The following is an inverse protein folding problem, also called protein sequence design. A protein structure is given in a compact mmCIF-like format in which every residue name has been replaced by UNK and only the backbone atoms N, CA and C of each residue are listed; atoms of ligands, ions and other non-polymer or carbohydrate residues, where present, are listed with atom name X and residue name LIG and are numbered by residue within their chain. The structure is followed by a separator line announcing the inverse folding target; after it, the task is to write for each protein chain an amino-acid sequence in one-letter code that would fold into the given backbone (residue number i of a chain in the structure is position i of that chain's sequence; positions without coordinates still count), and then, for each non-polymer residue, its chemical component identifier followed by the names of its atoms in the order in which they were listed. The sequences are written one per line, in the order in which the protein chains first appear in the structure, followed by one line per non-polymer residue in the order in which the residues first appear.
data_IF_813664189996
#
_entry.id   IF_813664189996
#
_cell.length_a   1.000
_cell.length_b   1.000
_cell.length_c   1.000
_cell.angle_alpha   90.00
_cell.angle_beta   90.00
_cell.angle_gamma   90.00
#
_symmetry.space_group_name_H-M   'P 1'
#
loop_
_entity.id
_entity.type
_entity.pdbx_description
1 polymer ?
#
# COMPACT_ATOMS: atom_id res chain seq x y z
N UNK A 1 -9.21 28.07 -53.80
CA UNK A 1 -8.58 28.98 -53.25
C UNK A 1 -9.64 29.34 -52.43
N UNK A 2 -9.51 28.91 -50.92
CA UNK A 2 -9.01 29.63 -49.80
C UNK A 2 -8.68 28.72 -48.78
N UNK A 3 -7.94 29.60 -47.64
CA UNK A 3 -6.61 28.58 -46.96
C UNK A 3 -7.11 27.94 -45.77
N UNK A 4 -6.40 26.86 -45.63
CA UNK A 4 -6.25 26.43 -44.49
C UNK A 4 -6.34 27.82 -43.67
N UNK A 5 -7.16 27.08 -42.60
CA UNK A 5 -7.41 28.32 -40.79
C UNK A 5 -6.58 26.37 -39.91
N UNK A 6 -5.58 26.29 -39.60
CA UNK A 6 -5.38 25.57 -38.71
C UNK A 6 -5.62 26.09 -37.39
N UNK A 7 -6.22 25.58 -36.53
CA UNK A 7 -6.89 26.04 -35.31
C UNK A 7 -5.74 24.96 -34.38
N UNK A 8 -4.29 25.85 -34.03
CA UNK A 8 -3.89 25.04 -32.76
C UNK A 8 -4.53 25.49 -31.68
N UNK A 9 -5.51 24.17 -31.49
CA UNK A 9 -5.61 24.03 -30.06
C UNK A 9 -4.90 23.32 -29.10
N UNK A 10 -3.80 24.77 -28.28
CA UNK A 10 -2.33 25.17 -27.52
C UNK A 10 -3.44 23.91 -26.46
N UNK A 11 -3.96 23.20 -25.92
CA UNK A 11 -4.35 22.27 -25.23
C UNK A 11 -3.22 22.24 -24.36
N UNK A 12 -3.51 23.30 -23.31
CA UNK A 12 -2.42 23.37 -21.99
C UNK A 12 -3.08 22.50 -21.17
N UNK A 13 -1.97 20.95 -20.70
CA UNK A 13 -2.50 19.83 -20.06
C UNK A 13 -2.00 20.63 -18.71
N UNK A 14 -2.77 21.22 -18.04
CA UNK A 14 -2.68 20.99 -16.54
C UNK A 14 -2.56 19.67 -15.93
N UNK A 15 -1.53 19.35 -16.17
CA UNK A 15 -0.92 18.12 -14.95
C UNK A 15 -1.23 18.92 -13.68
N UNK A 16 -2.45 18.39 -13.28
CA UNK A 16 -3.06 18.74 -12.05
C UNK A 16 -2.26 17.26 -11.06
N UNK A 17 -0.92 17.69 -10.82
CA UNK A 17 -0.77 16.59 -9.49
C UNK A 17 -1.25 16.82 -8.61
N UNK A 18 -2.52 16.04 -8.16
CA UNK A 18 -3.03 15.82 -6.92
C UNK A 18 -2.41 14.94 -5.98
N UNK A 19 -1.47 15.74 -5.02
CA UNK A 19 -1.35 15.13 -4.17
C UNK A 19 -2.42 14.37 -3.29
N UNK A 20 -1.82 12.96 -3.69
CA UNK A 20 -3.13 11.97 -3.12
C UNK A 20 -3.30 12.30 -1.33
N UNK A 21 -4.47 12.88 -1.08
CA UNK A 21 -4.17 12.84 0.80
C UNK A 21 -4.25 11.19 0.78
N UNK A 22 -3.47 10.86 1.63
CA UNK A 22 -2.79 9.80 2.39
C UNK A 22 -3.87 9.85 3.19
N UNK A 23 -5.30 8.80 3.36
CA UNK A 23 -6.13 8.82 4.11
C UNK A 23 -5.23 8.20 4.84
N UNK A 24 -5.59 8.27 6.31
CA UNK A 24 -5.02 7.09 7.30
C UNK A 24 -5.24 5.66 7.05
N UNK A 25 -4.08 4.87 6.35
CA UNK A 25 -4.20 3.91 6.40
C UNK A 25 -3.97 3.45 7.22
N UNK A 26 -4.36 1.34 7.25
CA UNK A 26 -3.87 0.65 8.69
C UNK A 26 -3.63 -0.98 7.49
N UNK A 27 -3.34 -1.74 8.41
CA UNK A 27 -3.18 -3.12 7.88
C UNK A 27 -3.40 -3.78 9.19
N UNK A 28 -4.49 -4.67 9.18
CA UNK A 28 -4.98 -5.75 10.06
C UNK A 28 -5.13 -4.80 11.48
N UNK A 29 -5.92 -3.87 11.30
CA UNK A 29 -6.11 -2.61 12.28
C UNK A 29 -5.23 -1.62 12.93
N UNK A 30 -3.56 -2.20 12.35
CA UNK A 30 -2.62 -1.11 12.87
C UNK A 30 -2.02 0.06 12.19
N UNK A 31 -1.76 1.09 12.10
CA UNK A 31 -2.08 2.03 11.92
C UNK A 31 -0.29 2.20 11.11
N UNK A 32 -0.66 2.70 9.52
CA UNK A 32 0.34 2.65 8.54
C UNK A 32 0.74 4.19 8.73
N UNK A 33 2.34 4.04 9.21
CA UNK A 33 2.65 5.37 9.45
C UNK A 33 3.25 6.16 7.78
N UNK A 34 3.79 5.30 6.79
CA UNK A 34 3.63 5.75 5.31
C UNK A 34 3.05 4.70 5.01
N UNK A 35 3.37 3.62 3.75
CA UNK A 35 2.43 3.30 2.84
C UNK A 35 2.21 1.80 3.24
N UNK A 36 1.87 1.22 4.64
CA UNK A 36 1.62 0.22 5.10
C UNK A 36 2.96 -1.03 4.48
N UNK A 37 4.14 -0.76 3.65
CA UNK A 37 4.68 -1.67 3.58
C UNK A 37 5.71 -2.22 4.09
N UNK A 38 5.83 -1.69 5.83
CA UNK A 38 6.75 -2.49 6.79
C UNK A 38 5.04 -3.58 7.16
N UNK A 39 4.53 -3.49 7.38
CA UNK A 39 3.23 -4.26 7.59
C UNK A 39 3.05 -5.40 6.41
N UNK A 40 2.82 -4.85 5.24
CA UNK A 40 2.87 -5.81 4.12
C UNK A 40 4.14 -6.95 4.45
N UNK A 41 5.41 -6.17 4.46
CA UNK A 41 6.92 -6.85 4.31
C UNK A 41 6.60 -8.22 5.32
N UNK A 42 6.11 -8.04 6.56
CA UNK A 42 6.01 -8.74 7.52
C UNK A 42 4.86 -9.88 7.40
N UNK A 43 3.78 -9.39 7.04
CA UNK A 43 2.99 -10.27 6.16
C UNK A 43 3.29 -11.38 5.51
N UNK A 44 4.02 -11.22 4.75
CA UNK A 44 4.49 -11.85 3.33
C UNK A 44 5.32 -12.73 3.93
N UNK A 45 6.80 -12.17 4.78
CA UNK A 45 7.67 -12.79 5.30
C UNK A 45 7.03 -14.09 6.33
N UNK A 46 5.87 -13.94 6.79
CA UNK A 46 5.30 -14.44 8.00
C UNK A 46 4.86 -15.58 6.70
N UNK A 47 3.56 -15.65 6.02
CA UNK A 47 3.51 -16.10 5.28
C UNK A 47 4.44 -17.28 4.54
N UNK A 48 5.84 -16.64 4.13
CA UNK A 48 6.72 -17.34 3.16
C UNK A 48 7.64 -18.60 4.36
N UNK A 49 7.30 -18.25 5.31
CA UNK A 49 8.42 -18.82 6.38
C UNK A 49 7.51 -19.80 7.07
N UNK A 50 5.99 -20.07 7.28
CA UNK A 50 5.10 -21.06 7.66
C UNK A 50 4.99 -20.68 9.30
N UNK A 51 5.04 -19.01 9.73
CA UNK A 51 4.70 -18.51 10.82
C UNK A 51 3.60 -19.20 11.58
N UNK A 52 3.34 -20.11 12.26
CA UNK A 52 2.08 -20.03 13.39
C UNK A 52 2.22 -19.82 14.73
N UNK A 53 3.22 -18.62 15.49
CA UNK A 53 2.81 -17.98 16.74
C UNK A 53 4.04 -16.80 16.50
N UNK A 54 2.87 -15.93 17.53
CA UNK A 54 3.12 -14.45 17.53
C UNK A 54 4.73 -14.18 18.05
N UNK A 55 4.76 -14.89 19.05
CA UNK A 55 6.32 -15.28 19.67
C UNK A 55 7.46 -15.60 18.51
N UNK A 56 7.43 -15.84 17.45
CA UNK A 56 8.08 -16.48 16.52
C UNK A 56 8.65 -14.96 15.31
N UNK A 57 6.84 -13.72 15.91
CA UNK A 57 7.38 -12.30 15.06
C UNK A 57 8.50 -11.36 15.49
N UNK A 58 9.56 -11.98 15.04
CA UNK A 58 11.08 -11.14 15.62
C UNK A 58 11.26 -10.64 14.52
N UNK A 59 11.23 -9.45 14.11
CA UNK A 59 11.19 -8.24 13.13
C UNK A 59 12.55 -7.40 13.05
N UNK A 60 12.54 -6.18 11.92
CA UNK A 60 13.52 -5.81 11.79
C UNK A 60 12.56 -4.21 12.04
N UNK A 61 11.58 -4.05 12.14
CA UNK A 61 10.55 -2.73 12.79
C UNK A 61 9.42 -3.17 13.72
N UNK A 62 8.39 -1.83 14.20
CA UNK A 62 7.16 -2.07 15.13
C UNK A 62 5.82 -2.84 13.64
N UNK A 63 5.97 -2.27 12.91
CA UNK A 63 5.27 -2.37 11.69
C UNK A 63 5.62 -3.67 11.18
N UNK A 64 6.76 -4.23 10.58
CA UNK A 64 7.44 -5.61 10.37
C UNK A 64 6.68 -6.31 11.57
N UNK A 65 6.78 -6.73 12.40
CA UNK A 65 6.05 -7.24 14.01
C UNK A 65 4.62 -7.01 13.83
N UNK A 66 4.41 -6.24 13.84
CA UNK A 66 2.26 -6.04 13.38
C UNK A 66 2.18 -6.63 12.65
N UNK A 67 3.14 -6.86 10.71
CA UNK A 67 2.66 -7.30 9.98
C UNK A 67 2.34 -8.97 10.19
N UNK A 68 3.61 -9.46 10.86
CA UNK A 68 3.77 -10.86 11.13
C UNK A 68 2.75 -11.41 11.75
N UNK A 69 2.18 -10.57 13.18
CA UNK A 69 1.51 -11.08 13.53
C UNK A 69 -0.28 -11.06 13.43
N UNK A 70 -0.64 -10.05 12.53
CA UNK A 70 -1.73 -10.12 11.63
C UNK A 70 -1.95 -11.21 10.25
N UNK A 71 -0.97 -11.84 10.30
CA UNK A 71 -0.44 -12.96 9.21
C UNK A 71 -0.95 -14.13 10.37
N UNK A 72 -0.52 -14.49 11.70
CA UNK A 72 -0.78 -15.35 12.43
C UNK A 72 -2.00 -15.46 13.17
N UNK A 73 -2.92 -14.19 12.88
CA UNK A 73 -3.89 -13.84 13.35
C UNK A 73 -5.27 -14.51 12.22
N UNK A 74 -5.16 -13.55 11.27
CA UNK A 74 -5.86 -14.01 10.15
C UNK A 74 -4.78 -13.85 8.75
N UNK A 75 -4.19 -15.42 8.52
CA UNK A 75 -3.12 -15.76 7.00
C UNK A 75 -4.19 -15.97 6.06
N UNK A 76 -5.81 -15.69 5.85
CA UNK A 76 -6.39 -15.45 4.52
C UNK A 76 -6.58 -13.91 4.42
N UNK A 77 -6.41 -12.94 5.17
CA UNK A 77 -6.38 -11.78 4.81
C UNK A 77 -5.42 -11.58 3.39
N UNK A 78 -4.51 -11.71 3.27
CA UNK A 78 -3.75 -10.97 1.88
C UNK A 78 -2.41 -10.18 2.47
N UNK A 79 -1.72 -10.30 2.49
CA UNK A 79 -0.85 -8.28 1.95
C UNK A 79 -0.52 -7.66 0.86
N UNK A 80 -1.42 -7.75 0.10
CA UNK A 80 -1.41 -7.07 -1.10
C UNK A 80 -2.48 -5.50 -0.75
N UNK A 81 -3.50 -5.39 0.07
CA UNK A 81 -4.61 -4.67 0.31
C UNK A 81 -3.97 -4.29 1.99
N UNK A 82 -3.95 -2.27 1.64
CA UNK A 82 -4.82 -2.34 3.29
C UNK A 82 -6.04 -2.19 3.43
N UNK A 83 -6.65 -1.63 4.85
CA UNK A 83 -8.02 -2.40 5.44
C UNK A 83 -9.10 -1.37 4.91
N UNK A 84 -8.70 -0.41 3.85
CA UNK A 84 -9.91 0.32 2.79
C UNK A 84 -9.60 -0.64 1.56
N UNK A 85 -9.16 -1.58 1.75
CA UNK A 85 -9.02 -1.78 -0.32
C UNK A 85 -8.03 -1.55 -1.01
N UNK A 86 -7.10 -0.37 -0.37
CA UNK A 86 -6.62 0.02 -1.77
C UNK A 86 -5.10 -0.65 -1.77
N UNK A 87 -4.28 -0.98 -2.66
CA UNK A 87 -3.26 -1.90 -3.25
C UNK A 87 -2.06 -1.27 -2.54
N UNK A 88 -0.95 -1.59 -2.16
CA UNK A 88 -0.49 -1.76 -0.98
C UNK A 88 1.04 -1.59 -2.02
N UNK A 89 1.37 -0.54 -2.52
CA UNK A 89 2.36 -0.21 -3.72
C UNK A 89 3.90 -0.62 -3.30
N UNK A 90 4.79 -1.15 -3.86
CA UNK A 90 6.26 -1.09 -3.14
C UNK A 90 7.15 -0.40 -4.26
#
# INVERSE_FOLDING_TARGET
MQKMLAILQLSAVLASSFPGTSAAQSFGGNYCVDDCEGHRAGYEWAEENGIQSEDDCSGNSSSFEEGCKTYVEDPNRGGEYDDDGNEIVE
#
